data_IF_103402550482
#
_entry.id   IF_103402550482
#
_cell.length_a   1.000
_cell.length_b   1.000
_cell.length_c   1.000
_cell.angle_alpha   90.00
_cell.angle_beta   90.00
_cell.angle_gamma   90.00
#
_symmetry.space_group_name_H-M   'P 1'
#
loop_
_entity.id
_entity.type
_entity.pdbx_description
1 polymer ?
#
# COMPACT_ATOMS: atom_id res chain seq x y z
N UNK A 1 -7.97 -9.60 -5.90
CA UNK A 1 -7.52 -8.31 -5.77
C UNK A 1 -6.57 -7.96 -4.50
N UNK A 2 -6.38 -7.05 -3.77
CA UNK A 2 -6.17 -6.72 -2.70
C UNK A 2 -6.71 -5.27 -2.30
N UNK A 3 -6.79 -5.11 -0.79
CA UNK A 3 -6.84 -3.78 0.13
C UNK A 3 -5.71 -3.90 0.62
N UNK A 4 -5.44 -2.34 1.36
CA UNK A 4 -4.17 -2.27 2.23
C UNK A 4 -5.25 -1.42 3.23
N UNK A 5 -4.87 -1.63 4.82
CA UNK A 5 -5.18 -1.14 6.02
C UNK A 5 -4.32 -0.69 7.24
N UNK A 6 -4.25 0.21 7.83
CA UNK A 6 -3.68 0.26 8.30
C UNK A 6 -3.67 -0.50 9.61
N UNK A 7 -2.61 -0.66 10.79
CA UNK A 7 -2.85 -1.58 12.12
C UNK A 7 -3.33 -0.29 12.63
N UNK A 8 -4.55 -0.99 13.60
CA UNK A 8 -5.50 -0.11 14.80
C UNK A 8 -4.35 0.30 15.84
N UNK A 9 -3.11 -0.10 15.83
CA UNK A 9 -2.44 0.65 16.83
C UNK A 9 -1.71 2.68 16.26
N UNK A 10 -1.35 1.96 15.03
CA UNK A 10 -1.31 3.39 14.15
C UNK A 10 -2.37 4.26 14.24
N UNK A 11 -3.15 4.02 13.48
CA UNK A 11 -4.58 4.92 13.54
C UNK A 11 -5.12 5.65 15.34
N UNK A 12 -4.88 4.13 15.93
CA UNK A 12 -5.35 4.66 17.20
C UNK A 12 -3.94 5.92 17.86
N UNK A 13 -2.94 6.08 17.83
CA UNK A 13 -2.17 6.90 17.92
C UNK A 13 -1.74 7.92 17.04
N UNK A 14 -3.21 8.17 16.35
CA UNK A 14 -3.01 10.05 15.47
C UNK A 14 -2.50 9.49 13.96
N UNK A 15 -2.59 8.36 13.72
CA UNK A 15 -1.50 8.42 12.59
C UNK A 15 -2.64 7.51 11.18
N UNK A 16 -2.74 7.60 10.69
CA UNK A 16 -3.48 7.22 8.51
C UNK A 16 -2.29 6.86 8.01
N UNK A 17 -2.92 5.80 7.09
CA UNK A 17 -2.41 5.11 6.13
C UNK A 17 -2.99 4.85 5.26
N UNK A 18 -3.29 5.92 4.25
CA UNK A 18 -3.97 5.66 3.02
C UNK A 18 -3.56 5.08 1.61
N UNK A 19 -4.16 4.22 1.20
CA UNK A 19 -4.06 3.31 -0.36
C UNK A 19 -5.48 3.07 -0.68
N UNK A 20 -4.67 2.48 -1.65
CA UNK A 20 -5.79 1.95 -2.63
C UNK A 20 -6.36 0.47 -2.72
N UNK A 21 -6.94 -0.03 -3.49
CA UNK A 21 -7.11 -1.31 -4.13
C UNK A 21 -6.14 -1.61 -5.20
N UNK A 22 -4.86 -2.49 -4.62
CA UNK A 22 -4.36 -3.55 -5.49
C UNK A 22 -4.98 -4.18 -6.36
N UNK A 23 -4.88 -3.99 -8.16
CA UNK A 23 -5.45 -4.60 -8.87
C UNK A 23 -4.73 -5.83 -9.31
N UNK A 24 -5.61 -6.99 -9.80
CA UNK A 24 -5.71 -8.42 -9.57
C UNK A 24 -4.02 -8.50 -10.78
N UNK A 25 -3.03 -9.16 -10.92
CA UNK A 25 -1.85 -9.26 -11.52
C UNK A 25 -1.08 -8.10 -11.72
N UNK A 26 -1.00 -7.21 -10.61
CA UNK A 26 0.15 -6.28 -10.02
C UNK A 26 1.44 -6.94 -9.68
N UNK A 27 2.40 -6.60 -9.89
CA UNK A 27 3.83 -6.93 -9.67
C UNK A 27 4.81 -5.73 -9.31
N UNK A 28 4.39 -5.50 -8.55
CA UNK A 28 5.88 -4.41 -8.07
C UNK A 28 5.93 -3.62 -6.44
N UNK A 29 6.60 -3.15 -6.19
CA UNK A 29 6.86 -2.29 -5.12
C UNK A 29 5.47 -0.86 -5.04
N UNK A 30 5.03 -1.64 -3.68
CA UNK A 30 4.18 -0.75 -3.20
C UNK A 30 4.49 0.15 -2.00
N UNK A 31 3.44 1.33 -2.21
CA UNK A 31 3.70 2.59 -1.61
C UNK A 31 2.59 2.77 -0.97
N UNK A 32 1.88 3.68 0.30
CA UNK A 32 0.83 4.66 0.74
C UNK A 32 1.59 5.76 1.36
N UNK A 33 0.12 6.54 1.51
CA UNK A 33 0.16 7.79 2.08
C UNK A 33 0.28 7.44 3.71
N UNK A 34 0.85 8.25 4.07
CA UNK A 34 1.22 8.43 5.89
C UNK A 34 0.61 9.93 5.88
N UNK A 35 -0.33 9.97 6.71
CA UNK A 35 -0.90 10.96 7.32
C UNK A 35 -0.58 11.03 9.19
N UNK A 36 0.17 11.98 9.33
CA UNK A 36 0.39 12.10 11.05
C UNK A 36 -0.40 13.15 11.64
N UNK A 37 -1.21 13.23 12.16
CA UNK A 37 -2.52 13.77 12.52
C UNK A 37 -2.13 14.36 14.14
N UNK A 38 -1.08 13.17 14.67
CA UNK A 38 -0.52 13.22 16.69
C UNK A 38 0.30 14.54 16.22
N UNK A 39 -0.39 15.66 17.44
CA UNK A 39 1.04 16.56 17.41
C UNK A 39 2.33 16.86 17.75
N UNK A 40 2.30 15.66 18.94
CA UNK A 40 3.63 15.06 18.94
C UNK A 40 4.57 14.65 17.52
N UNK A 41 3.87 14.09 16.98
CA UNK A 41 4.25 13.41 16.00
C UNK A 41 4.30 12.13 16.24
N UNK A 42 5.46 11.34 15.22
CA UNK A 42 5.00 9.36 15.31
C UNK A 42 7.12 9.33 14.74
N UNK A 43 7.28 8.05 15.80
CA UNK A 43 9.04 7.83 15.66
C UNK A 43 8.45 6.12 15.05
N UNK A 44 9.23 6.01 13.62
CA UNK A 44 9.14 4.71 13.09
C UNK A 44 10.54 4.31 12.85
N UNK A 45 10.79 2.85 13.58
CA UNK A 45 11.59 2.16 13.27
C UNK A 45 11.63 1.16 12.25
N UNK A 46 12.71 0.84 11.73
CA UNK A 46 13.01 0.39 10.64
C UNK A 46 12.48 -0.87 10.53
N UNK A 47 11.47 -1.36 9.51
CA UNK A 47 10.80 -2.89 9.41
C UNK A 47 9.38 -2.76 10.31
N UNK A 48 8.97 -1.52 10.98
CA UNK A 48 7.80 -1.37 11.27
C UNK A 48 6.98 -1.79 11.37
N UNK A 49 6.11 -2.91 11.34
CA UNK A 49 4.60 -2.93 10.64
C UNK A 49 3.54 -1.92 10.93
N UNK A 50 3.52 -1.28 9.67
CA UNK A 50 2.38 -0.16 9.59
C UNK A 50 1.45 -0.17 9.16
N UNK A 51 0.93 -1.40 7.67
CA UNK A 51 -0.49 -2.06 7.07
C UNK A 51 -0.32 -3.35 7.00
N UNK A 52 -1.22 -3.53 6.87
CA UNK A 52 -1.35 -5.24 5.98
C UNK A 52 -2.78 -5.08 4.92
N UNK A 53 -2.37 -6.44 4.32
CA UNK A 53 -2.87 -6.56 3.18
C UNK A 53 -4.29 -7.30 2.89
N UNK A 54 -5.20 -7.17 2.63
CA UNK A 54 -6.36 -8.12 2.84
C UNK A 54 -6.36 -8.78 1.57
N UNK A 55 -6.73 -9.83 1.11
CA UNK A 55 -6.33 -10.19 -0.28
C UNK A 55 -8.33 -11.18 -0.53
N UNK A 56 -8.27 -10.69 -1.80
CA UNK A 56 -9.73 -11.42 -1.88
C UNK A 56 -9.27 -12.05 -3.70
N UNK A 57 -10.13 -13.48 -3.40
CA UNK A 57 -10.18 -13.86 -4.65
C UNK A 57 -11.17 -13.44 -5.63
N UNK A 58 -10.57 -13.37 -6.98
CA UNK A 58 -11.74 -13.13 -8.03
C UNK A 58 -12.88 -13.96 -8.63
N UNK A 59 -13.74 -13.43 -8.80
CA UNK A 59 -14.83 -14.21 -8.46
C UNK A 59 -15.04 -14.78 -10.47
N UNK A 60 -13.88 -14.12 -11.00
CA UNK A 60 -13.92 -14.47 -12.36
C UNK A 60 -12.73 -14.12 -12.76
N UNK A 61 -11.77 -14.97 -13.80
CA UNK A 61 -10.71 -14.61 -14.40
C UNK A 61 -10.34 -13.26 -15.32
N UNK A 62 -9.67 -12.42 -15.20
CA UNK A 62 -9.38 -11.18 -15.36
C UNK A 62 -7.78 -10.94 -16.07
N UNK A 63 -8.00 -9.52 -16.88
CA UNK A 63 -6.69 -9.70 -17.19
C UNK A 63 -5.94 -8.69 -16.58
N UNK A 64 -4.92 -8.99 -16.33
CA UNK A 64 -3.96 -8.63 -15.05
C UNK A 64 -3.53 -7.37 -15.38
N UNK A 65 -3.41 -6.50 -14.09
CA UNK A 65 -2.63 -5.10 -14.17
C UNK A 65 -1.63 -4.87 -15.16
N UNK A 66 -1.53 -4.03 -16.29
CA UNK A 66 -0.74 -3.69 -17.48
C UNK A 66 -0.54 -2.47 -17.47
N UNK A 67 -0.29 -1.25 -16.45
CA UNK A 67 -0.57 -0.04 -15.99
C UNK A 67 0.85 0.27 -15.59
N UNK A 68 1.15 1.73 -16.43
CA UNK A 68 2.52 2.25 -15.45
C UNK A 68 3.09 2.40 -14.49
N UNK A 69 2.50 1.66 -12.91
CA UNK A 69 3.32 1.35 -11.82
C UNK A 69 3.78 -0.57 -12.14
N UNK A 70 3.48 -1.29 -12.94
CA UNK A 70 3.55 -2.89 -12.98
C UNK A 70 5.21 -2.88 -13.33
N UNK A 71 5.64 -3.62 -12.02
CA UNK A 71 6.87 -4.07 -11.78
C UNK A 71 7.91 -2.53 -11.68
N UNK A 72 7.35 -1.62 -10.86
CA UNK A 72 7.48 -1.02 -10.12
C UNK A 72 9.03 -1.06 -9.08
N UNK A 73 9.79 -0.74 -8.93
CA UNK A 73 11.31 -0.98 -7.97
C UNK A 73 10.73 0.01 -6.56
N UNK A 74 10.61 0.78 -6.78
CA UNK A 74 10.20 1.91 -5.92
C UNK A 74 8.77 2.08 -5.46
N UNK A 75 8.57 2.71 -4.24
CA UNK A 75 6.84 3.17 -4.04
C UNK A 75 6.87 4.50 -3.97
N UNK A 76 7.71 5.06 -4.87
CA UNK A 76 7.79 6.62 -4.91
C UNK A 76 8.14 6.84 -6.60
N UNK A 77 7.36 6.95 -7.57
CA UNK A 77 7.54 7.13 -9.06
C UNK A 77 7.00 6.47 -9.55
N UNK A 78 7.05 6.57 -11.25
CA UNK A 78 6.71 5.82 -12.55
C UNK A 78 8.11 4.86 -12.61
N UNK A 79 8.52 4.05 -11.89
CA UNK A 79 9.88 3.45 -11.84
C UNK A 79 9.93 1.91 -12.87
N UNK A 80 8.43 1.25 -13.06
CA UNK A 80 8.10 0.69 -13.59
C UNK A 80 8.47 0.25 -14.89
N UNK A 81 9.31 -0.42 -15.29
CA UNK A 81 10.06 -1.01 -16.78
C UNK A 81 9.50 -0.27 -18.12
N UNK A 82 10.46 0.48 -18.56
CA UNK A 82 9.64 0.86 -19.80
C UNK A 82 10.04 -0.70 -20.98
#
# INVERSE_FOLDING_TARGET
MASVFPRSSLWRSGVGINAGVVDAGYNGTMGALMEVKNPNGVVLYHNAKLAQIVVEEMGETVEGYNGIYQSSKSSVGRDGAE
#
